data_IF_654175122464
#
_entry.id   IF_654175122464
#
_cell.length_a   1.000
_cell.length_b   1.000
_cell.length_c   1.000
_cell.angle_alpha   90.00
_cell.angle_beta   90.00
_cell.angle_gamma   90.00
#
_symmetry.space_group_name_H-M   'P 1'
#
loop_
_entity.id
_entity.type
_entity.pdbx_description
1 polymer ?
#
# COMPACT_ATOMS: atom_id res chain seq x y z
N UNK A 1 11.05 26.14 13.27
CA UNK A 1 12.10 25.09 12.16
C UNK A 1 11.07 24.20 12.67
N UNK A 2 10.28 23.59 11.36
CA UNK A 2 9.81 22.25 11.46
C UNK A 2 10.54 21.35 10.51
N UNK A 3 11.07 20.52 11.64
CA UNK A 3 11.79 19.29 11.05
C UNK A 3 10.79 18.00 10.80
N UNK A 4 10.94 17.71 9.56
CA UNK A 4 10.15 16.19 9.38
C UNK A 4 10.34 15.61 10.59
N UNK A 5 9.32 15.07 11.12
CA UNK A 5 9.42 14.32 12.38
C UNK A 5 9.32 12.45 11.88
N UNK A 6 10.66 12.47 11.48
CA UNK A 6 11.16 11.22 11.32
C UNK A 6 11.02 9.80 11.83
N UNK A 7 10.66 10.14 12.86
CA UNK A 7 10.38 9.15 14.13
C UNK A 7 8.58 8.39 13.62
N UNK A 8 8.18 9.79 13.76
CA UNK A 8 6.36 9.18 13.69
C UNK A 8 6.35 8.90 11.67
N UNK A 9 7.56 8.92 10.82
CA UNK A 9 7.27 8.65 9.41
C UNK A 9 7.51 7.36 9.67
N UNK A 10 8.65 7.01 10.51
CA UNK A 10 9.46 5.06 10.37
C UNK A 10 8.58 4.74 11.26
N UNK A 11 8.15 5.26 12.47
CA UNK A 11 6.69 4.33 12.94
C UNK A 11 5.70 3.87 11.99
N UNK A 12 4.80 5.10 11.05
CA UNK A 12 4.04 4.70 10.50
C UNK A 12 4.37 3.93 9.35
N UNK A 13 6.10 3.81 9.21
CA UNK A 13 6.36 2.47 7.67
C UNK A 13 6.26 1.25 8.77
N UNK A 14 6.60 1.34 9.82
CA UNK A 14 6.82 -0.12 10.86
C UNK A 14 5.36 -0.49 11.26
N UNK A 15 4.39 0.48 11.48
CA UNK A 15 2.74 -0.30 11.52
C UNK A 15 2.42 -0.41 10.61
N UNK A 16 2.19 0.18 8.91
CA UNK A 16 2.02 -0.34 7.73
C UNK A 16 2.58 -1.81 7.70
N UNK A 17 3.66 -2.08 7.72
CA UNK A 17 4.54 -3.88 7.62
C UNK A 17 3.86 -4.25 8.46
N UNK A 18 3.17 -3.83 9.82
CA UNK A 18 2.92 -4.62 10.61
C UNK A 18 1.50 -5.16 10.04
N UNK A 19 0.30 -3.57 9.90
CA UNK A 19 -1.06 -4.58 9.04
C UNK A 19 -0.78 -5.49 8.17
N UNK A 20 0.66 -5.25 7.10
CA UNK A 20 0.49 -5.95 5.90
C UNK A 20 0.84 -7.80 6.24
N UNK A 21 1.74 -7.86 7.87
CA UNK A 21 1.94 -8.89 8.69
C UNK A 21 0.53 -9.96 8.66
N UNK A 22 -0.51 -8.78 9.50
CA UNK A 22 -1.70 -9.45 9.66
C UNK A 22 -2.55 -9.57 8.44
N UNK A 23 -3.00 -8.99 7.02
CA UNK A 23 -3.36 -9.36 6.00
C UNK A 23 -2.90 -11.06 5.24
N UNK A 24 -1.43 -10.98 5.21
CA UNK A 24 -0.88 -12.13 5.03
C UNK A 24 -1.31 -13.10 5.92
N UNK A 25 -1.60 -12.97 7.01
CA UNK A 25 -2.35 -14.08 7.90
C UNK A 25 -3.36 -14.69 7.68
N UNK A 26 -4.05 -13.43 7.88
CA UNK A 26 -5.68 -13.82 7.23
C UNK A 26 -5.83 -13.89 5.59
N UNK A 27 -4.88 -13.94 4.70
CA UNK A 27 -4.77 -14.81 3.49
C UNK A 27 -4.48 -16.43 3.26
N UNK A 28 -3.59 -16.21 4.15
CA UNK A 28 -2.85 -18.06 4.62
C UNK A 28 -4.04 -18.86 5.16
N UNK A 29 -4.85 -18.36 6.12
CA UNK A 29 -6.21 -18.82 6.86
C UNK A 29 -7.18 -19.31 5.67
N UNK A 30 -7.26 -17.89 4.84
CA UNK A 30 -8.16 -18.79 3.63
C UNK A 30 -7.88 -19.06 2.78
N UNK A 31 -6.54 -18.98 2.33
CA UNK A 31 -5.93 -20.44 1.68
C UNK A 31 -5.75 -21.83 2.07
N UNK A 32 -5.94 -21.63 3.52
CA UNK A 32 -5.93 -23.25 3.94
C UNK A 32 -7.53 -23.76 4.35
N UNK A 33 -8.39 -22.89 4.36
CA UNK A 33 -9.93 -22.98 4.20
C UNK A 33 -10.20 -23.42 2.58
N UNK A 34 -9.84 -22.53 2.04
CA UNK A 34 -10.56 -23.42 0.17
C UNK A 34 -9.60 -24.45 -0.39
N UNK A 35 -8.24 -24.89 0.57
CA UNK A 35 -8.00 -26.23 0.37
C UNK A 35 -8.66 -26.80 0.73
N UNK A 36 -8.84 -26.79 2.08
CA UNK A 36 -9.67 -27.81 2.56
C UNK A 36 -11.43 -28.21 1.97
N UNK A 37 -11.68 -26.77 1.70
CA UNK A 37 -13.20 -26.97 0.88
C UNK A 37 -12.82 -27.61 -0.65
N UNK A 38 -11.93 -27.69 -1.27
CA UNK A 38 -11.93 -28.42 -2.40
C UNK A 38 -11.90 -29.59 -2.34
N UNK A 39 -11.03 -29.99 -1.40
CA UNK A 39 -10.81 -31.41 -1.16
C UNK A 39 -11.92 -32.04 -0.38
N UNK A 40 -13.04 -31.51 0.34
CA UNK A 40 -14.40 -32.17 0.88
C UNK A 40 -15.06 -32.77 -0.32
N UNK A 41 -14.62 -34.05 -0.84
CA UNK A 41 -15.54 -34.74 -1.98
C UNK A 41 -16.89 -35.22 -0.96
N UNK A 42 -16.95 -35.36 0.42
CA UNK A 42 -17.94 -35.81 0.33
C UNK A 42 -19.06 -35.22 1.01
N UNK A 43 -18.63 -33.94 1.25
CA UNK A 43 -19.80 -33.19 1.15
C UNK A 43 -20.55 -31.97 0.22
N UNK A 44 -19.63 -31.79 -0.86
CA UNK A 44 -20.02 -31.37 -1.88
C UNK A 44 -19.97 -32.62 -2.82
N UNK A 45 -20.70 -33.25 -3.37
CA UNK A 45 -20.29 -34.55 -4.41
C UNK A 45 -21.36 -34.09 -5.77
N UNK A 46 -21.49 -35.53 -7.09
CA UNK A 46 -21.70 -35.12 -8.20
C UNK A 46 -21.43 -34.56 -9.12
N UNK A 47 -21.77 -34.22 -10.50
CA UNK A 47 -20.46 -33.01 -11.22
C UNK A 47 -20.75 -31.45 -10.85
N UNK A 48 -21.89 -31.01 -10.26
CA UNK A 48 -22.29 -30.44 -9.60
C UNK A 48 -21.13 -29.33 -9.00
N UNK A 49 -21.22 -30.28 -7.31
CA UNK A 49 -20.09 -30.19 -6.97
C UNK A 49 -18.55 -30.14 -7.09
N UNK A 50 -18.22 -31.48 -8.09
CA UNK A 50 -17.35 -31.05 -8.75
C UNK A 50 -16.58 -30.09 -9.49
N UNK A 51 -17.52 -29.08 -10.59
CA UNK A 51 -17.75 -27.98 -11.10
C UNK A 51 -16.88 -26.83 -9.77
N UNK A 52 -18.06 -26.69 -9.14
CA UNK A 52 -17.76 -25.49 -7.55
C UNK A 52 -16.14 -26.10 -7.28
N UNK A 53 -16.37 -27.48 -6.76
CA UNK A 53 -14.84 -27.72 -6.36
C UNK A 53 -13.57 -27.20 -6.78
N UNK A 54 -13.81 -27.85 -8.47
CA UNK A 54 -13.21 -27.01 -9.60
C UNK A 54 -12.71 -25.40 -9.29
N UNK A 55 -13.74 -24.94 -9.66
CA UNK A 55 -13.46 -23.55 -9.81
C UNK A 55 -13.14 -22.79 -8.36
N UNK A 56 -13.47 -23.10 -7.26
CA UNK A 56 -12.48 -22.74 -6.31
C UNK A 56 -10.92 -23.03 -6.06
N UNK A 57 -10.71 -23.80 -6.45
CA UNK A 57 -9.50 -24.66 -6.93
C UNK A 57 -8.69 -24.30 -7.66
N UNK A 58 -9.30 -23.44 -8.93
CA UNK A 58 -8.65 -23.14 -10.10
C UNK A 58 -8.51 -21.41 -10.25
N UNK A 59 -9.83 -21.05 -9.70
CA UNK A 59 -9.94 -19.42 -9.68
C UNK A 59 -9.53 -18.63 -8.55
N UNK A 60 -10.00 -19.45 -7.43
CA UNK A 60 -9.38 -18.53 -6.28
C UNK A 60 -8.32 -19.05 -5.64
N UNK A 61 -7.95 -20.72 -5.92
CA UNK A 61 -6.19 -20.79 -5.13
C UNK A 61 -5.10 -20.35 -5.99
N UNK A 62 -5.40 -19.59 -7.36
CA UNK A 62 -3.92 -19.19 -7.88
C UNK A 62 -4.66 -17.38 -7.40
N UNK A 63 -5.63 -16.80 -7.11
CA UNK A 63 -5.67 -15.97 -6.81
C UNK A 63 -5.06 -15.16 -5.58
N UNK A 64 -5.49 -16.04 -4.97
CA UNK A 64 -5.01 -16.09 -3.19
C UNK A 64 -3.07 -16.11 -2.91
N UNK A 65 -2.78 -17.04 -3.89
CA UNK A 65 -0.95 -17.05 -4.08
C UNK A 65 -0.31 -15.48 -4.67
N UNK A 66 -1.52 -14.87 -5.65
CA UNK A 66 -1.00 -13.86 -6.25
C UNK A 66 -1.00 -13.02 -5.15
N UNK A 67 -2.30 -12.72 -4.43
CA UNK A 67 -2.16 -11.67 -3.53
C UNK A 67 -1.32 -11.75 -2.48
N UNK A 68 -0.84 -13.08 -1.90
CA UNK A 68 0.05 -13.47 -0.80
C UNK A 68 1.66 -12.76 -1.43
N UNK A 69 1.41 -13.24 -2.65
CA UNK A 69 3.38 -12.66 -3.32
C UNK A 69 3.39 -11.61 -3.04
N UNK A 70 2.07 -10.75 -3.92
CA UNK A 70 1.79 -8.76 -3.84
C UNK A 70 2.03 -8.54 -2.26
N UNK A 71 1.50 -9.05 -1.49
CA UNK A 71 1.81 -8.69 -0.06
C UNK A 71 2.88 -8.31 0.64
N UNK A 72 3.97 -9.80 0.54
CA UNK A 72 5.29 -9.59 0.54
C UNK A 72 5.72 -8.54 -0.26
N UNK A 73 6.05 -8.72 -1.30
CA UNK A 73 6.65 -7.48 -2.35
C UNK A 73 6.03 -5.86 -1.62
N UNK A 74 5.05 -6.07 -1.14
CA UNK A 74 4.47 -4.57 -0.61
C UNK A 74 5.09 -4.40 0.49
N UNK A 75 5.25 -5.39 1.42
CA UNK A 75 6.07 -5.16 2.25
C UNK A 75 7.87 -4.91 2.61
N UNK A 76 8.34 -5.74 1.13
CA UNK A 76 9.44 -5.95 0.65
C UNK A 76 10.24 -3.86 0.04
N UNK A 77 8.98 -3.83 -0.72
CA UNK A 77 9.03 -2.33 -0.98
C UNK A 77 9.43 -0.79 0.21
N UNK A 78 8.61 -1.25 1.44
CA UNK A 78 8.20 -0.14 2.21
C UNK A 78 9.79 -0.70 2.76
N UNK A 79 10.34 -1.81 3.03
CA UNK A 79 11.12 -2.00 3.45
C UNK A 79 12.66 -1.43 3.18
N UNK A 80 12.63 -1.46 1.69
CA UNK A 80 14.01 -0.36 0.78
C UNK A 80 13.59 0.90 1.19
N UNK A 81 12.19 1.26 1.40
CA UNK A 81 11.75 3.23 1.68
C UNK A 81 12.70 3.14 3.23
N UNK A 82 12.42 2.55 3.90
CA UNK A 82 13.19 2.64 4.93
C UNK A 82 14.83 2.55 4.95
N UNK A 83 15.40 1.79 4.37
CA UNK A 83 17.01 1.76 4.42
C UNK A 83 17.17 2.80 3.87
N UNK A 84 16.45 2.85 2.76
CA UNK A 84 17.23 4.17 1.69
C UNK A 84 17.33 5.64 2.28
N UNK A 85 15.49 5.64 2.89
CA UNK A 85 15.63 6.89 4.31
C UNK A 85 17.00 6.84 5.44
N UNK A 86 17.31 5.66 5.88
CA UNK A 86 18.13 5.65 6.58
C UNK A 86 19.44 5.76 5.97
N UNK A 87 19.67 5.38 5.48
CA UNK A 87 21.71 5.49 4.31
C UNK A 87 21.09 6.95 3.92
N UNK A 88 20.26 7.34 3.54
CA UNK A 88 20.40 8.80 2.57
C UNK A 88 20.90 9.87 4.09
N UNK A 89 20.52 9.43 5.25
CA UNK A 89 20.01 10.10 6.61
C UNK A 89 20.48 9.82 7.87
N UNK A 90 21.80 9.42 8.18
CA UNK A 90 21.59 8.72 9.18
C UNK A 90 22.15 9.74 10.75
N UNK A 91 22.03 11.16 10.25
CA UNK A 91 21.99 11.64 11.59
C UNK A 91 20.29 12.59 11.72
N UNK A 92 20.08 12.58 12.91
CA UNK A 92 18.73 13.51 13.26
C UNK A 92 18.62 14.85 12.62
N UNK A 93 19.07 15.40 12.44
CA UNK A 93 19.31 16.58 11.79
C UNK A 93 19.53 16.96 10.42
N UNK A 94 18.87 16.04 9.74
CA UNK A 94 19.48 15.62 7.87
C UNK A 94 18.20 16.61 7.18
N UNK A 95 18.60 16.80 6.31
CA UNK A 95 18.12 17.12 5.08
C UNK A 95 17.86 16.23 3.64
N UNK A 96 16.44 16.45 4.15
CA UNK A 96 15.45 15.20 2.74
C UNK A 96 15.67 16.59 0.98
N UNK A 97 16.80 16.31 0.39
CA UNK A 97 16.54 16.81 -1.47
C UNK A 97 14.65 17.20 -1.28
N UNK A 98 14.40 18.31 -2.38
CA UNK A 98 13.14 18.21 -2.68
C UNK A 98 12.47 17.61 -3.63
N UNK A 99 13.45 17.24 -4.99
CA UNK A 99 13.56 16.02 -5.60
C UNK A 99 13.01 14.72 -5.41
N UNK A 100 13.34 14.43 -4.26
CA UNK A 100 12.89 12.94 -4.02
C UNK A 100 11.71 12.76 -3.13
N UNK A 101 11.06 13.61 -2.74
CA UNK A 101 9.69 13.70 -2.03
C UNK A 101 8.64 14.31 -2.92
N UNK A 102 9.64 15.34 -4.12
CA UNK A 102 8.42 15.29 -5.16
C UNK A 102 8.03 14.36 -6.30
N UNK A 103 9.31 13.72 -6.56
CA UNK A 103 9.68 12.88 -7.55
C UNK A 103 9.60 10.96 -7.65
N UNK A 104 9.54 10.71 -6.02
CA UNK A 104 9.84 9.34 -5.93
C UNK A 104 8.52 9.19 -5.04
N UNK A 105 8.42 10.14 -3.51
CA UNK A 105 7.23 9.59 -2.55
C UNK A 105 5.90 9.46 -3.47
N UNK A 106 6.19 10.83 -4.12
CA UNK A 106 4.47 10.90 -5.04
C UNK A 106 4.29 9.83 -5.65
N UNK A 107 5.57 9.53 -6.82
CA UNK A 107 5.20 8.30 -7.72
C UNK A 107 4.66 7.26 -6.79
N UNK A 108 5.55 6.89 -5.61
CA UNK A 108 5.05 5.88 -4.71
C UNK A 108 3.76 5.53 -4.55
N UNK A 109 2.88 7.31 -3.90
CA UNK A 109 1.64 7.10 -3.50
C UNK A 109 0.69 7.01 -4.79
N UNK A 110 0.87 7.46 -6.53
CA UNK A 110 -0.52 7.12 -7.50
C UNK A 110 0.62 5.75 -7.99
N UNK A 111 1.50 5.20 -7.39
CA UNK A 111 1.61 3.43 -7.50
C UNK A 111 0.84 3.16 -7.05
N UNK A 112 0.10 2.89 -5.47
CA UNK A 112 -0.59 2.29 -4.69
C UNK A 112 -1.65 3.02 -4.65
N UNK A 113 -2.09 4.01 -5.71
CA UNK A 113 -3.56 4.78 -6.25
C UNK A 113 -4.02 3.51 -7.14
N UNK A 114 -2.70 3.30 -8.01
CA UNK A 114 -3.46 2.28 -9.54
C UNK A 114 -3.16 1.05 -9.25
N UNK A 115 -2.72 0.58 -8.12
CA UNK A 115 -2.63 -0.88 -7.98
C UNK A 115 -3.89 -1.24 -7.28
N UNK A 116 -4.19 -0.44 -6.60
CA UNK A 116 -5.71 -0.29 -5.69
C UNK A 116 -6.72 -0.49 -6.56
N UNK A 117 -6.95 0.60 -7.62
CA UNK A 117 -7.86 0.42 -8.77
C UNK A 117 -7.82 -0.94 -9.35
N UNK A 118 -6.61 -1.05 -9.93
CA UNK A 118 -7.04 -2.63 -10.40
C UNK A 118 -7.07 -3.52 -9.60
N UNK A 119 -6.76 -3.94 -8.74
CA UNK A 119 -7.28 -5.44 -7.82
C UNK A 119 -8.50 -5.17 -7.45
N UNK A 120 -9.56 -4.29 -7.41
CA UNK A 120 -10.40 -3.66 -6.83
C UNK A 120 -11.69 -3.69 -8.37
N UNK A 121 -10.81 -3.55 -9.40
CA UNK A 121 -11.15 -3.83 -10.32
C UNK A 121 -11.94 -5.34 -10.51
N UNK A 122 -10.37 -5.71 -10.41
CA UNK A 122 -10.10 -7.12 -10.59
C UNK A 122 -10.74 -8.44 -9.64
N UNK A 123 -11.19 -8.00 -8.24
CA UNK A 123 -11.68 -8.90 -7.37
C UNK A 123 -13.18 -8.68 -7.42
N UNK A 124 -13.77 -7.07 -7.88
CA UNK A 124 -15.06 -7.12 -8.55
C UNK A 124 -15.46 -7.42 -9.76
N UNK A 125 -15.16 -8.36 -10.62
CA UNK A 125 -15.20 -8.85 -11.70
C UNK A 125 -15.56 -10.18 -11.25
N UNK A 126 -14.68 -10.96 -10.52
CA UNK A 126 -14.38 -12.31 -9.74
C UNK A 126 -15.84 -12.15 -9.14
N UNK A 127 -16.24 -10.96 -8.29
CA UNK A 127 -17.74 -11.17 -7.36
C UNK A 127 -18.54 -10.96 -8.38
N UNK A 128 -18.46 -10.43 -9.27
CA UNK A 128 -19.57 -10.17 -10.65
C UNK A 128 -19.63 -12.08 -11.09
N UNK A 129 -18.73 -12.83 -11.07
CA UNK A 129 -19.17 -13.78 -12.42
C UNK A 129 -19.51 -14.99 -11.30
N UNK A 130 -19.37 -14.62 -9.78
CA UNK A 130 -20.32 -15.43 -9.14
C UNK A 130 -21.37 -15.35 -8.58
N UNK A 131 -21.99 -13.84 -9.05
CA UNK A 131 -23.43 -13.78 -8.16
C UNK A 131 -24.52 -13.79 -8.26
N UNK A 132 -24.65 -14.95 -9.22
CA UNK A 132 -25.78 -16.20 -9.28
C UNK A 132 -25.85 -17.42 -8.65
N UNK A 133 -24.41 -17.42 -7.93
CA UNK A 133 -24.32 -18.53 -6.79
C UNK A 133 -24.02 -17.81 -5.41
N UNK A 134 -23.82 -16.97 -4.84
CA UNK A 134 -23.74 -16.02 -3.68
C UNK A 134 -23.34 -14.64 -4.15
N UNK A 135 -24.75 -13.49 -3.39
CA UNK A 135 -24.20 -12.78 -2.87
C UNK A 135 -23.36 -11.70 -2.05
N UNK A 136 -21.58 -11.41 -2.56
CA UNK A 136 -20.75 -10.66 -1.63
C UNK A 136 -21.12 -9.28 -2.01
N UNK A 137 -21.10 -8.56 -0.90
CA UNK A 137 -20.21 -6.88 -1.15
C UNK A 137 -18.85 -6.84 -2.02
N UNK A 138 -19.22 -5.60 -3.22
CA UNK A 138 -18.13 -5.13 -3.61
C UNK A 138 -17.00 -4.73 -3.13
N UNK A 139 -16.02 -4.84 -3.28
CA UNK A 139 -14.49 -4.14 -2.85
C UNK A 139 -15.03 -2.72 -3.25
N UNK A 140 -13.95 -1.71 -2.25
CA UNK A 140 -14.15 -0.41 -2.12
C UNK A 140 -12.13 0.06 -1.65
N UNK A 141 -12.03 0.57 -2.43
CA UNK A 141 -10.68 1.05 -1.92
C UNK A 141 -10.91 2.30 -1.82
N UNK A 142 -11.65 2.83 -1.69
CA UNK A 142 -11.81 4.87 -1.64
C UNK A 142 -11.11 4.45 -0.17
N UNK A 143 -10.74 4.51 1.16
CA UNK A 143 -10.24 4.89 2.24
C UNK A 143 -8.51 4.38 2.15
N UNK A 144 -8.05 3.30 0.95
CA UNK A 144 -6.95 3.44 0.40
C UNK A 144 -6.21 4.83 -0.30
N UNK A 145 -7.55 4.99 -1.22
CA UNK A 145 -6.77 6.26 -2.11
C UNK A 145 -6.94 7.52 -1.32
N UNK A 146 -7.69 7.48 -0.30
CA UNK A 146 -8.16 8.63 0.45
C UNK A 146 -6.68 8.90 1.49
N UNK A 147 -6.23 7.88 1.25
CA UNK A 147 -4.69 7.74 2.43
C UNK A 147 -3.62 8.02 1.43
N UNK A 148 -3.43 7.53 0.43
CA UNK A 148 -2.72 7.87 -0.75
C UNK A 148 -2.12 9.47 -1.39
N UNK A 149 -3.76 9.83 -1.36
CA UNK A 149 -3.75 11.02 -1.80
C UNK A 149 -3.78 12.32 -0.50
N UNK A 150 -3.84 11.81 0.90
CA UNK A 150 -3.74 12.56 2.23
C UNK A 150 -1.94 12.48 2.82
N UNK A 151 -1.21 11.23 2.32
CA UNK A 151 0.08 11.43 1.94
C UNK A 151 0.80 12.45 0.91
N UNK A 152 -0.25 12.52 -0.39
CA UNK A 152 0.93 13.69 -1.56
C UNK A 152 0.30 14.87 -0.99
N UNK A 153 -0.88 14.95 -0.33
CA UNK A 153 -1.00 16.41 0.46
C UNK A 153 0.51 17.13 1.02
N UNK A 154 0.21 15.81 2.29
CA UNK A 154 1.44 16.14 3.32
C UNK A 154 3.00 16.26 2.68
N UNK A 155 2.79 15.58 1.66
CA UNK A 155 4.36 15.76 0.80
C UNK A 155 4.66 17.24 0.06
N UNK A 156 3.14 17.56 -0.33
CA UNK A 156 3.42 18.85 -0.94
C UNK A 156 3.80 19.96 -0.13
N UNK A 157 2.59 19.78 1.12
CA UNK A 157 2.94 21.21 1.76
C UNK A 157 4.37 20.95 2.29
N UNK A 158 5.43 20.13 2.76
CA UNK A 158 6.28 19.75 3.32
C UNK A 158 7.26 21.12 2.41
N UNK A 159 7.35 20.18 0.96
CA UNK A 159 8.04 21.14 -0.19
C UNK A 159 7.66 22.44 0.28
N UNK A 160 6.89 22.92 -0.22
CA UNK A 160 6.22 24.39 0.07
C UNK A 160 6.66 25.09 0.86
N UNK A 161 6.38 24.49 2.78
CA UNK A 161 7.39 24.67 3.79
C UNK A 161 8.72 25.37 3.45
N UNK A 162 9.51 24.36 2.62
CA UNK A 162 10.73 24.42 3.06
C UNK A 162 11.01 25.87 1.59
N UNK A 163 10.23 25.82 0.65
CA UNK A 163 10.32 26.82 -0.06
C UNK A 163 10.16 28.33 0.55
N UNK A 164 9.03 28.39 1.21
CA UNK A 164 8.79 29.95 1.99
C UNK A 164 9.71 30.12 3.21
N UNK A 165 10.48 28.79 3.63
CA UNK A 165 11.59 29.06 4.57
C UNK A 165 12.61 30.12 4.22
N UNK A 166 13.26 28.76 3.24
CA UNK A 166 14.59 29.52 2.52
C UNK A 166 14.22 30.81 1.86
N UNK A 167 13.34 31.11 1.00
CA UNK A 167 13.00 32.42 0.39
C UNK A 167 13.15 33.56 1.61
N UNK A 168 12.63 33.60 3.12
CA UNK A 168 12.81 34.38 4.02
C UNK A 168 14.21 34.52 4.74
N UNK A 169 14.66 33.27 4.69
CA UNK A 169 16.11 33.41 4.74
C UNK A 169 16.83 34.17 3.87
N UNK A 170 17.00 33.89 2.65
CA UNK A 170 17.46 34.60 1.40
C UNK A 170 17.28 36.21 1.57
N UNK A 171 16.01 36.91 1.93
CA UNK A 171 15.71 37.77 2.07
C UNK A 171 16.02 38.64 3.50
N UNK A 172 16.15 37.86 4.27
CA UNK A 172 16.64 38.59 5.51
C UNK A 172 18.24 38.62 5.68
N UNK A 173 18.70 37.27 4.75
CA UNK A 173 20.64 37.71 4.95
C UNK A 173 20.84 39.09 3.54
N UNK A 174 19.79 39.13 2.74
CA UNK A 174 20.14 40.07 1.69
C UNK A 174 19.70 41.38 2.40
N UNK A 175 18.69 41.71 4.07
CA UNK A 175 18.95 42.90 4.23
C UNK A 175 20.30 42.67 5.50
N UNK A 176 20.38 41.77 5.90
CA UNK A 176 21.90 42.00 6.95
C UNK A 176 23.45 42.49 5.57
N UNK A 177 23.23 41.71 4.96
CA UNK A 177 24.52 41.80 3.72
C UNK A 177 24.14 43.54 2.93
N UNK A 178 23.22 43.81 2.98
CA UNK A 178 23.33 45.54 2.54
C UNK A 178 23.98 46.11 3.32
N UNK A 179 25.05 46.71 2.69
CA UNK A 179 25.75 48.00 3.37
C UNK A 179 25.63 49.22 2.39
#
# INVERSE_FOLDING_TARGET
>A
MKVLDMDAFMEGLEEGKNDIDTVVEDVSTLQTSITNFYNSKDVLSGEAGDAIRTYFKEVHGPFLSFLQQWLENYKETITTMQESVQEFESSPDGFIREEFLEEKVIAGFEKVEDRAQEFTTEANDIIDRVSDIVSLAKIDETEVLEHADNGKKKVRNIVDGYMKSTKRKWKQWKRCVRI
#
